data_IF_784743978045
#
_entry.id   IF_784743978045
#
_cell.length_a   1.000
_cell.length_b   1.000
_cell.length_c   1.000
_cell.angle_alpha   90.00
_cell.angle_beta   90.00
_cell.angle_gamma   90.00
#
_symmetry.space_group_name_H-M   'P 1'
#
loop_
_entity.id
_entity.type
_entity.pdbx_description
1 polymer ?
#
# COMPACT_ATOMS: atom_id res chain seq x y z
N UNK A 1 -13.22 3.43 -3.88
CA UNK A 1 -12.62 3.20 -5.06
C UNK A 1 -11.36 2.30 -4.85
N UNK A 2 -10.69 1.78 -5.13
CA UNK A 2 -9.92 1.02 -5.01
C UNK A 2 -8.94 1.32 -6.25
N UNK A 3 -7.71 2.10 -6.39
CA UNK A 3 -6.94 1.67 -7.27
C UNK A 3 -5.32 1.45 -7.22
N UNK A 4 -4.27 0.75 -8.15
CA UNK A 4 -3.52 0.67 -8.38
C UNK A 4 -2.65 1.93 -8.96
N UNK A 5 -1.40 2.61 -8.44
CA UNK A 5 -1.40 4.05 -9.31
C UNK A 5 -0.30 3.79 -10.33
N UNK A 6 0.60 2.38 -10.22
CA UNK A 6 1.61 2.40 -11.40
C UNK A 6 1.39 1.50 -11.97
N UNK A 7 1.19 0.21 -11.46
CA UNK A 7 1.47 -1.10 -12.33
C UNK A 7 -0.16 -1.15 -13.41
N UNK A 8 0.60 -1.21 -14.41
CA UNK A 8 -0.53 -1.30 -15.67
C UNK A 8 -1.42 -2.70 -15.98
N UNK A 9 -1.02 -3.32 -15.86
CA UNK A 9 -1.44 -4.65 -15.97
C UNK A 9 -0.87 -5.75 -15.14
N UNK A 10 -1.82 -7.23 -14.44
CA UNK A 10 -1.56 -8.34 -14.07
C UNK A 10 -1.06 -9.25 -14.85
N UNK A 11 -0.90 -9.27 -16.40
CA UNK A 11 -0.55 -10.36 -17.54
C UNK A 11 0.88 -10.12 -17.85
N UNK A 12 1.80 -10.97 -17.79
CA UNK A 12 2.77 -10.75 -18.45
C UNK A 12 2.76 -10.33 -19.79
N UNK A 13 3.85 -9.16 -19.85
CA UNK A 13 3.96 -8.74 -21.66
C UNK A 13 2.78 -9.28 -22.65
N UNK A 14 2.04 -9.64 -22.76
CA UNK A 14 0.97 -9.59 -23.76
C UNK A 14 0.01 -8.26 -23.86
N UNK A 15 0.90 -7.63 -24.82
CA UNK A 15 -0.29 -6.56 -24.71
C UNK A 15 -1.24 -6.84 -26.11
N UNK A 16 -1.66 -8.31 -26.56
CA UNK A 16 -2.44 -8.11 -27.16
C UNK A 16 -3.83 -8.04 -26.56
N UNK A 17 -4.08 -8.15 -25.40
CA UNK A 17 -5.05 -7.70 -23.89
C UNK A 17 -5.40 -6.79 -23.80
N UNK A 18 -4.24 -5.45 -24.46
CA UNK A 18 -4.70 -4.20 -24.09
C UNK A 18 -5.50 -3.52 -25.23
N UNK A 19 -6.64 -2.91 -24.76
CA UNK A 19 -7.45 -2.15 -25.62
C UNK A 19 -6.95 -0.76 -26.50
N UNK A 20 -7.39 -1.07 -27.79
CA UNK A 20 -6.96 -0.41 -28.70
C UNK A 20 -6.72 1.25 -28.31
N UNK A 21 -7.63 1.68 -27.40
CA UNK A 21 -7.40 3.14 -27.08
C UNK A 21 -6.94 3.35 -25.64
N UNK A 22 -5.89 2.04 -25.11
CA UNK A 22 -5.48 2.53 -23.77
C UNK A 22 -4.19 3.36 -24.18
N UNK A 23 -4.30 3.86 -22.88
CA UNK A 23 -3.07 5.06 -23.04
C UNK A 23 -1.74 4.70 -23.40
N UNK A 24 -1.29 3.35 -22.96
CA UNK A 24 -0.33 2.34 -23.38
C UNK A 24 0.32 2.09 -25.18
N UNK A 25 -0.67 2.52 -25.31
CA UNK A 25 -0.67 2.50 -27.22
C UNK A 25 -0.16 3.97 -27.80
N UNK A 26 -0.62 4.88 -26.79
CA UNK A 26 -0.63 6.11 -27.40
C UNK A 26 0.79 6.88 -27.33
N UNK A 27 1.33 6.41 -25.69
CA UNK A 27 2.19 6.94 -24.99
C UNK A 27 3.32 6.01 -24.63
N UNK A 28 3.81 5.08 -25.45
CA UNK A 28 4.58 3.82 -24.86
C UNK A 28 5.79 4.35 -24.24
N UNK A 29 6.48 5.20 -24.64
CA UNK A 29 7.69 6.27 -23.72
C UNK A 29 6.89 6.49 -22.27
N UNK A 30 6.13 6.45 -21.48
CA UNK A 30 5.41 6.61 -20.15
C UNK A 30 5.73 5.36 -19.56
N UNK A 31 6.08 4.11 -20.07
CA UNK A 31 5.89 2.93 -19.19
C UNK A 31 7.55 2.21 -19.15
N UNK A 32 7.64 1.39 -18.54
CA UNK A 32 8.61 0.25 -18.54
C UNK A 32 8.34 -1.06 -18.37
N UNK A 33 9.49 -1.78 -18.76
CA UNK A 33 8.69 -3.13 -18.07
C UNK A 33 10.13 -3.55 -17.17
N UNK A 34 8.82 -4.30 -16.37
CA UNK A 34 10.04 -4.95 -15.18
C UNK A 34 9.59 -6.33 -14.83
N UNK A 35 10.19 -6.94 -14.58
CA UNK A 35 9.74 -8.76 -14.15
C UNK A 35 8.39 -8.95 -14.83
N UNK A 36 8.62 -8.75 -16.24
CA UNK A 36 7.41 -9.06 -17.09
C UNK A 36 6.11 -8.50 -16.85
N UNK A 37 6.23 -7.14 -16.23
CA UNK A 37 4.98 -6.09 -16.49
C UNK A 37 5.06 -5.00 -16.85
N UNK A 38 3.92 -4.14 -16.94
CA UNK A 38 4.24 -2.55 -17.41
C UNK A 38 3.74 -1.94 -16.45
N UNK A 39 4.68 -0.74 -16.32
CA UNK A 39 4.56 0.37 -14.84
C UNK A 39 4.13 1.38 -16.04
N UNK A 40 3.59 2.41 -14.70
CA UNK A 40 4.01 3.85 -15.55
C UNK A 40 5.26 3.98 -14.77
N UNK A 41 6.36 4.98 -15.74
CA UNK A 41 7.52 5.26 -15.62
C UNK A 41 7.20 6.83 -13.92
N UNK A 42 7.50 6.66 -12.67
CA UNK A 42 6.99 7.28 -11.47
C UNK A 42 7.79 8.71 -11.43
N UNK A 43 8.92 8.86 -12.54
CA UNK A 43 9.31 10.07 -12.47
C UNK A 43 9.06 10.81 -13.87
N UNK A 44 7.93 10.67 -14.33
CA UNK A 44 7.48 11.19 -15.54
C UNK A 44 6.55 12.22 -14.73
N UNK A 45 6.48 13.83 -15.05
CA UNK A 45 5.11 14.31 -14.87
C UNK A 45 4.09 13.90 -14.94
N UNK A 46 4.31 13.50 -16.52
CA UNK A 46 3.15 13.19 -17.70
C UNK A 46 2.05 12.19 -17.14
N UNK A 47 3.03 11.24 -16.46
CA UNK A 47 2.11 9.93 -15.92
C UNK A 47 1.53 10.29 -14.49
N UNK A 48 1.79 10.81 -13.66
CA UNK A 48 1.34 11.41 -12.79
C UNK A 48 -0.03 12.34 -13.36
N UNK A 49 0.45 13.40 -13.63
CA UNK A 49 -1.08 14.15 -14.13
C UNK A 49 -2.24 13.42 -15.18
N UNK A 50 -1.71 11.91 -15.66
CA UNK A 50 -2.41 11.11 -16.37
C UNK A 50 -3.49 10.33 -14.81
N UNK A 51 -2.69 9.87 -13.68
CA UNK A 51 -3.10 9.43 -12.82
C UNK A 51 -4.10 10.35 -11.79
N UNK A 52 -3.80 11.54 -12.38
CA UNK A 52 -4.49 12.67 -11.55
C UNK A 52 -6.13 12.91 -12.27
N UNK A 53 -6.05 12.86 -13.67
CA UNK A 53 -6.90 12.99 -14.58
C UNK A 53 -8.05 11.98 -14.13
N UNK A 54 -7.14 10.48 -13.97
CA UNK A 54 -8.26 9.51 -13.49
C UNK A 54 -8.98 9.63 -12.06
N UNK A 55 -7.81 10.03 -11.03
CA UNK A 55 -8.80 10.26 -9.94
C UNK A 55 -10.23 11.05 -9.96
N UNK A 56 -9.87 12.78 -11.07
CA UNK A 56 -10.66 13.62 -10.73
C UNK A 56 -12.06 12.74 -11.45
N UNK A 57 -11.66 12.50 -12.56
CA UNK A 57 -12.85 11.53 -13.45
C UNK A 57 -13.75 10.56 -12.66
N UNK A 58 -13.06 10.03 -11.65
CA UNK A 58 -13.74 8.74 -10.42
C UNK A 58 -14.48 10.39 -9.91
N UNK A 59 -13.84 10.64 -8.91
CA UNK A 59 -14.25 11.54 -8.02
C UNK A 59 -15.18 12.88 -7.87
N UNK A 60 -14.93 13.10 -9.52
CA UNK A 60 -16.17 14.33 -9.90
C UNK A 60 -17.73 13.19 -10.79
N UNK A 61 -17.12 11.93 -11.15
CA UNK A 61 -18.73 11.47 -11.35
C UNK A 61 -19.44 10.33 -10.57
N UNK A 62 -18.78 9.69 -9.67
CA UNK A 62 -19.36 8.70 -8.97
C UNK A 62 -19.71 9.11 -7.09
N UNK A 63 -20.20 8.60 -6.93
CA UNK A 63 -20.72 9.36 -5.18
C UNK A 63 -20.32 7.91 -4.25
N UNK A 64 -18.52 8.73 -4.46
CA UNK A 64 -17.47 7.29 -3.05
C UNK A 64 -17.44 8.50 -2.00
N UNK A 65 -16.84 7.79 -0.97
CA UNK A 65 -16.26 8.32 0.00
C UNK A 65 -14.60 8.52 0.18
N UNK A 66 -14.64 7.43 -0.38
CA UNK A 66 -12.99 7.07 -0.61
C UNK A 66 -12.12 6.91 -1.99
N UNK A 67 -11.21 7.35 -2.11
CA UNK A 67 -10.08 6.78 -2.89
C UNK A 67 -8.81 5.87 -2.30
N UNK A 68 -8.70 4.94 -2.65
CA UNK A 68 -7.70 3.53 -2.24
C UNK A 68 -6.85 3.58 -2.62
N UNK A 69 -5.07 3.48 -2.54
CA UNK A 69 -4.05 3.08 -2.93
C UNK A 69 -3.79 1.82 -1.99
N UNK A 70 -3.41 0.90 -2.94
CA UNK A 70 -1.98 -0.55 -2.61
C UNK A 70 -0.93 -0.09 -2.20
N UNK A 71 0.09 -0.88 -2.03
CA UNK A 71 1.42 -1.12 -1.99
C UNK A 71 2.18 -0.32 -2.75
N UNK A 72 1.69 -1.15 -4.69
CA UNK A 72 2.46 -1.17 -5.73
C UNK A 72 2.79 0.58 -6.07
N UNK A 73 3.44 1.33 -5.73
CA UNK A 73 3.95 2.57 -6.05
C UNK A 73 5.22 1.84 -6.75
N UNK A 74 6.60 1.41 -6.93
CA UNK A 74 7.62 0.67 -7.04
C UNK A 74 7.43 -0.33 -7.02
N UNK A 75 7.79 -1.67 -8.25
CA UNK A 75 7.43 -2.90 -7.93
C UNK A 75 8.66 -3.15 -6.62
N UNK A 76 7.81 -4.56 -6.43
CA UNK A 76 8.99 -5.47 -5.40
C UNK A 76 9.83 -5.99 -5.88
N UNK A 77 10.87 -5.89 -5.30
CA UNK A 77 12.46 -6.32 -5.89
C UNK A 77 12.37 -7.82 -6.65
N UNK A 78 12.84 -7.99 -7.79
CA UNK A 78 12.73 -9.55 -8.57
C UNK A 78 14.18 -9.46 -8.83
N UNK A 79 14.64 -10.94 -8.03
CA UNK A 79 15.88 -11.77 -8.30
C UNK A 79 16.99 -10.74 -8.70
N UNK A 80 17.33 -9.47 -8.40
CA UNK A 80 18.21 -8.85 -8.02
C UNK A 80 18.32 -8.20 -9.18
N UNK A 81 17.14 -7.59 -10.39
CA UNK A 81 16.93 -7.08 -11.58
C UNK A 81 17.19 -5.74 -10.84
N UNK A 82 17.85 -4.65 -11.59
CA UNK A 82 17.85 -3.02 -11.12
C UNK A 82 16.48 -2.89 -12.17
N UNK A 83 16.11 -1.42 -11.53
CA UNK A 83 15.08 -1.01 -11.89
C UNK A 83 15.41 0.03 -13.39
N UNK A 84 14.33 0.58 -14.04
CA UNK A 84 14.73 0.70 -15.53
C UNK A 84 14.53 2.24 -15.26
N UNK A 85 15.21 2.80 -14.67
CA UNK A 85 15.36 4.58 -14.14
C UNK A 85 15.96 4.71 -14.01
N UNK A 86 17.51 4.23 -14.34
CA UNK A 86 18.43 4.94 -13.98
C UNK A 86 18.89 6.32 -15.19
N UNK A 87 18.43 6.16 -16.60
CA UNK A 87 18.23 6.81 -17.27
C UNK A 87 17.51 8.18 -16.83
N UNK A 88 16.35 7.77 -16.48
CA UNK A 88 15.47 8.93 -16.00
C UNK A 88 15.88 10.02 -14.77
N UNK A 89 16.66 8.87 -13.69
CA UNK A 89 18.08 9.72 -12.81
C UNK A 89 18.51 10.88 -13.32
N UNK A 90 19.40 10.32 -14.13
CA UNK A 90 20.91 11.15 -14.76
C UNK A 90 19.84 12.18 -15.77
N UNK A 91 19.19 12.14 -16.29
CA UNK A 91 18.53 13.08 -17.34
C UNK A 91 17.89 14.30 -16.35
N UNK A 92 17.66 14.07 -15.03
CA UNK A 92 16.78 15.05 -14.25
C UNK A 92 16.64 14.50 -13.01
N UNK A 93 17.92 14.24 -12.20
CA UNK A 93 17.93 13.98 -11.05
C UNK A 93 17.58 15.04 -9.96
N UNK A 94 16.86 16.32 -10.32
CA UNK A 94 16.03 17.25 -9.10
C UNK A 94 17.00 17.70 -8.23
N UNK A 95 18.53 17.63 -8.06
CA UNK A 95 19.44 18.17 -6.91
C UNK A 95 19.25 17.00 -6.33
N UNK A 96 18.81 15.46 -6.30
CA UNK A 96 19.07 14.49 -5.62
C UNK A 96 20.46 13.77 -5.98
N UNK A 97 21.24 13.42 -5.33
CA UNK A 97 22.79 12.78 -5.71
C UNK A 97 22.71 11.30 -4.97
N UNK A 98 20.89 11.09 -4.80
CA UNK A 98 21.28 9.98 -4.51
C UNK A 98 19.67 9.19 -5.53
N UNK A 99 20.09 8.03 -5.94
CA UNK A 99 18.77 7.97 -6.81
C UNK A 99 17.21 7.29 -5.64
N UNK A 100 18.16 6.70 -4.61
CA UNK A 100 16.56 6.09 -3.92
C UNK A 100 15.92 7.29 -3.25
N UNK A 101 16.77 8.32 -2.99
CA UNK A 101 16.34 9.17 -2.21
C UNK A 101 14.87 10.19 -3.46
N UNK A 102 15.71 10.28 -4.70
CA UNK A 102 14.65 10.72 -5.64
C UNK A 102 13.89 9.90 -6.47
N UNK A 103 13.71 8.58 -5.96
CA UNK A 103 12.71 7.85 -6.10
C UNK A 103 11.72 8.09 -5.00
N UNK A 104 11.70 8.25 -3.91
CA UNK A 104 11.25 8.40 -2.86
C UNK A 104 10.16 9.58 -3.21
N UNK A 105 11.32 10.87 -3.77
CA UNK A 105 10.26 12.18 -4.18
C UNK A 105 9.69 11.95 -5.06
N UNK A 106 9.83 10.77 -6.18
CA UNK A 106 8.98 10.93 -7.39
C UNK A 106 7.61 10.29 -6.68
N UNK A 107 7.53 9.63 -5.57
CA UNK A 107 6.14 8.79 -5.17
C UNK A 107 5.61 9.93 -4.36
N UNK A 108 6.49 10.52 -3.58
CA UNK A 108 5.94 11.85 -2.81
C UNK A 108 5.17 13.08 -3.95
N UNK A 109 5.48 13.58 -4.91
CA UNK A 109 5.00 14.11 -5.95
C UNK A 109 3.83 13.30 -6.17
N UNK A 110 3.76 12.15 -6.02
CA UNK A 110 2.63 11.55 -7.11
C UNK A 110 1.36 11.35 -5.71
N UNK A 111 1.79 11.46 -4.87
CA UNK A 111 0.56 11.27 -3.44
C UNK A 111 0.25 12.24 -3.55
N UNK A 112 1.16 13.49 -2.85
CA UNK A 112 0.67 15.01 -2.64
C UNK A 112 0.03 15.70 -3.96
N UNK A 113 0.14 15.23 -5.47
CA UNK A 113 -0.21 15.84 -6.36
C UNK A 113 -2.12 15.23 -6.50
N UNK A 114 -2.40 13.59 -5.85
CA UNK A 114 -3.25 13.47 -5.77
C UNK A 114 -4.40 13.44 -5.01
N UNK A 115 -3.46 13.84 -3.63
CA UNK A 115 -4.15 14.00 -2.40
C UNK A 115 -4.88 15.60 -2.50
N UNK A 116 -4.02 16.55 -3.31
CA UNK A 116 -4.43 17.75 -4.42
C UNK A 116 -5.90 17.85 -5.30
N UNK A 117 -5.91 16.73 -6.03
CA UNK A 117 -6.50 16.75 -7.13
C UNK A 117 -8.19 15.91 -6.25
N UNK A 118 -7.93 15.17 -5.17
CA UNK A 118 -9.31 14.48 -4.51
C UNK A 118 -9.74 16.10 -3.82
N UNK A 119 -9.18 16.47 -2.61
CA UNK A 119 -9.52 17.62 -2.17
C UNK A 119 -10.02 19.23 -2.95
N UNK A 120 -9.76 19.29 -4.36
CA UNK A 120 -10.30 20.16 -5.06
C UNK A 120 -11.44 19.98 -5.84
N UNK A 121 -11.35 18.69 -5.95
CA UNK A 121 -12.59 18.16 -6.72
C UNK A 121 -14.21 17.93 -5.73
N UNK A 122 -13.21 17.11 -4.56
CA UNK A 122 -14.37 17.03 -3.72
C UNK A 122 -14.05 16.81 -1.95
N UNK A 123 -13.44 17.75 -1.31
CA UNK A 123 -13.17 17.68 0.22
C UNK A 123 -13.92 16.61 0.90
N UNK A 124 -14.58 16.93 1.01
CA UNK A 124 -15.18 15.12 1.71
C UNK A 124 -14.61 13.88 1.13
N UNK A 125 -14.51 13.96 0.32
CA UNK A 125 -13.64 12.53 -0.30
C UNK A 125 -12.12 12.34 0.57
N UNK A 126 -12.09 10.94 1.02
CA UNK A 126 -11.02 10.50 1.80
C UNK A 126 -9.77 10.19 1.08
N UNK A 127 -8.62 10.31 1.31
CA UNK A 127 -7.41 9.56 0.33
C UNK A 127 -6.80 8.80 1.45
N UNK A 128 -6.77 7.38 0.94
CA UNK A 128 -5.79 6.65 2.01
C UNK A 128 -5.12 5.28 1.70
N UNK A 129 -4.33 5.04 1.88
CA UNK A 129 -3.38 4.39 1.21
C UNK A 129 -2.91 2.91 2.05
N UNK A 130 -3.08 1.74 1.85
CA UNK A 130 -3.06 0.21 2.37
C UNK A 130 -1.07 -0.15 2.00
N UNK A 131 -0.04 0.76 2.93
CA UNK A 131 1.27 0.28 2.62
C UNK A 131 1.62 -1.40 2.79
N UNK A 132 2.78 -1.31 2.48
CA UNK A 132 3.42 -2.87 3.15
C UNK A 132 3.65 -2.65 4.39
N UNK A 133 3.25 -3.86 5.59
CA UNK A 133 3.13 -3.85 6.64
C UNK A 133 4.51 -2.71 7.55
N UNK A 134 5.74 -3.39 6.74
CA UNK A 134 6.91 -2.50 7.54
C UNK A 134 7.33 -1.45 6.79
N UNK A 135 7.41 -0.18 7.75
CA UNK A 135 8.03 1.08 7.13
C UNK A 135 9.37 0.72 6.89
N UNK A 136 10.10 0.49 8.11
CA UNK A 136 11.81 0.06 8.35
C UNK A 136 12.03 -0.80 9.33
N UNK A 137 13.29 -1.55 9.28
CA UNK A 137 13.86 -2.08 10.71
C UNK A 137 14.53 -1.15 11.42
N UNK A 138 14.74 -1.96 12.83
CA UNK A 138 15.11 -0.88 13.65
C UNK A 138 16.31 -0.49 13.76
N UNK A 139 17.02 -1.86 12.98
CA UNK A 139 18.24 -2.25 12.76
C UNK A 139 19.18 -1.51 11.66
N UNK A 140 18.02 -0.77 10.84
CA UNK A 140 18.82 0.39 9.80
C UNK A 140 18.28 1.92 10.17
N UNK A 141 17.31 1.95 10.77
CA UNK A 141 16.75 3.42 11.27
C UNK A 141 16.32 2.95 12.99
N UNK A 142 16.71 4.12 13.99
CA UNK A 142 16.10 3.94 15.70
C UNK A 142 14.96 4.03 15.71
N UNK A 143 14.53 4.29 14.58
CA UNK A 143 13.22 5.00 14.98
C UNK A 143 11.93 4.20 13.94
N UNK A 144 12.68 2.75 13.03
CA UNK A 144 11.78 1.88 12.92
C UNK A 144 11.11 0.86 13.77
N UNK A 145 10.57 -0.13 13.22
CA UNK A 145 9.93 -1.26 13.83
C UNK A 145 11.03 -2.25 14.12
N UNK A 146 10.67 -3.04 15.59
CA UNK A 146 12.03 -3.90 16.57
C UNK A 146 11.14 -5.32 14.90
N UNK A 147 11.78 -4.81 13.84
CA UNK A 147 11.51 -6.55 12.81
C UNK A 147 12.67 -6.77 12.44
N UNK A 148 12.61 -7.86 11.50
CA UNK A 148 13.63 -8.28 10.54
C UNK A 148 13.37 -8.25 9.26
N UNK A 149 11.96 -7.68 8.64
CA UNK A 149 11.25 -7.41 7.20
C UNK A 149 12.69 -7.77 6.54
N UNK A 150 12.55 -8.48 5.15
CA UNK A 150 13.56 -8.28 4.21
C UNK A 150 13.10 -7.48 2.96
N UNK A 151 11.99 -6.68 3.06
CA UNK A 151 11.30 -5.77 1.99
C UNK A 151 10.74 -4.77 2.86
N UNK A 152 10.94 -3.37 2.57
CA UNK A 152 9.92 -2.70 3.64
C UNK A 152 10.17 -1.33 2.79
N UNK A 153 8.86 -0.30 3.51
CA UNK A 153 8.18 0.66 2.01
C UNK A 153 9.36 1.69 1.76
N UNK A 154 10.21 2.00 3.09
CA UNK A 154 11.03 3.27 2.73
C UNK A 154 12.24 2.78 1.78
N UNK A 155 12.95 1.45 1.96
CA UNK A 155 13.82 0.90 1.07
C UNK A 155 13.71 0.57 0.00
N UNK A 156 12.50 -0.41 -0.42
CA UNK A 156 12.56 -1.24 -1.41
C UNK A 156 11.22 -1.30 -2.05
N UNK A 157 10.28 -0.54 -1.49
CA UNK A 157 9.29 0.00 -2.20
C UNK A 157 8.96 1.93 -2.62
N UNK A 158 10.09 2.45 -2.09
CA UNK A 158 10.26 4.05 -2.22
C UNK A 158 9.39 4.99 -1.56
N UNK A 159 8.37 3.98 -0.46
CA UNK A 159 7.32 4.77 -0.22
C UNK A 159 7.22 4.82 1.21
N UNK A 160 7.62 6.77 1.23
CA UNK A 160 7.56 7.32 2.59
C UNK A 160 6.56 7.58 3.14
N UNK A 161 5.54 6.40 3.97
CA UNK A 161 4.68 6.38 4.73
C UNK A 161 4.34 7.52 5.69
N UNK A 162 5.54 7.86 6.35
CA UNK A 162 5.80 8.44 7.58
C UNK A 162 5.54 10.03 7.44
N UNK A 163 5.99 10.32 6.35
CA UNK A 163 5.94 11.98 5.73
C UNK A 163 4.49 12.14 5.31
N UNK A 164 3.62 10.97 4.50
CA UNK A 164 2.58 11.16 4.26
C UNK A 164 1.81 11.59 5.26
N UNK A 165 1.74 11.07 6.27
CA UNK A 165 0.95 10.81 7.95
C UNK A 165 1.21 12.49 7.92
N UNK A 166 2.30 12.44 8.26
CA UNK A 166 3.13 13.93 8.98
C UNK A 166 2.34 14.96 8.03
N UNK A 167 2.76 14.72 7.11
CA UNK A 167 2.19 16.06 5.92
C UNK A 167 0.64 16.41 5.94
N UNK A 168 -0.27 15.16 6.61
CA UNK A 168 -1.62 15.18 6.35
C UNK A 168 -1.85 15.41 4.66
N UNK A 169 -0.98 14.51 3.93
CA UNK A 169 -1.45 14.18 2.63
C UNK A 169 -2.26 12.89 2.61
N UNK A 170 -2.47 12.18 3.58
CA UNK A 170 -3.54 11.24 3.58
C UNK A 170 -4.27 11.29 4.70
N UNK A 171 -5.56 10.87 4.51
CA UNK A 171 -6.77 10.68 5.45
C UNK A 171 -6.90 9.28 6.50
N UNK A 172 -6.18 8.49 6.17
CA UNK A 172 -5.88 7.26 6.59
C UNK A 172 -4.97 6.09 6.12
N UNK A 173 -4.37 5.90 7.24
CA UNK A 173 -3.63 4.78 6.72
C UNK A 173 -3.90 3.22 6.85
N UNK A 174 -3.55 2.27 5.66
CA UNK A 174 -4.17 0.94 6.11
C UNK A 174 -2.65 -0.31 6.27
N UNK A 175 -1.90 -0.25 7.12
CA UNK A 175 -0.82 -1.04 6.78
C UNK A 175 -1.02 -2.86 6.72
N UNK A 176 -0.75 -3.07 5.57
CA UNK A 176 -0.93 -4.77 5.25
C UNK A 176 -0.24 -5.52 6.69
N UNK A 177 -0.92 -5.68 7.88
CA UNK A 177 -0.21 -6.68 8.77
C UNK A 177 -0.30 -8.37 8.60
N UNK A 178 -0.25 -8.78 7.43
CA UNK A 178 -0.85 -9.78 7.48
C UNK A 178 0.66 -11.15 7.61
N UNK A 179 1.41 -11.00 9.08
CA UNK A 179 1.86 -12.16 9.81
C UNK A 179 0.71 -12.31 11.35
N UNK A 180 1.37 -13.36 11.90
CA UNK A 180 0.84 -13.77 13.13
C UNK A 180 1.43 -12.96 14.29
N UNK A 181 0.65 -12.77 15.30
CA UNK A 181 1.34 -12.30 16.77
C UNK A 181 2.32 -13.33 16.68
N UNK A 182 3.54 -13.06 17.11
CA UNK A 182 4.95 -13.63 17.64
C UNK A 182 5.94 -13.95 16.39
N UNK A 183 5.25 -13.74 15.31
CA UNK A 183 6.77 -13.74 14.44
C UNK A 183 7.56 -13.25 14.58
N UNK A 184 8.84 -13.98 14.50
CA UNK A 184 10.11 -13.24 14.85
C UNK A 184 10.65 -12.41 13.95
N UNK A 185 10.25 -12.41 12.35
CA UNK A 185 10.65 -11.33 11.02
C UNK A 185 9.79 -10.25 11.31
N UNK A 186 8.29 -10.00 11.86
CA UNK A 186 7.13 -9.04 11.36
C UNK A 186 6.41 -9.90 12.32
N UNK A 187 6.52 -9.73 14.02
CA UNK A 187 5.42 -9.51 14.70
C UNK A 187 4.51 -8.50 14.81
N UNK A 188 3.24 -8.74 14.26
CA UNK A 188 1.81 -8.37 14.48
C UNK A 188 1.95 -7.37 15.18
N UNK A 189 2.00 -7.58 16.40
CA UNK A 189 2.04 -7.05 17.76
C UNK A 189 2.48 -5.65 17.45
N UNK A 190 4.21 -6.08 17.78
CA UNK A 190 5.34 -5.31 17.58
C UNK A 190 4.70 -4.15 16.22
N UNK A 191 4.20 -4.78 15.49
CA UNK A 191 3.78 -3.71 13.79
C UNK A 191 2.67 -2.72 14.28
N UNK A 192 1.61 -3.09 15.02
CA UNK A 192 0.32 -2.44 15.34
C UNK A 192 0.52 -1.26 16.48
N UNK A 193 1.39 -1.63 17.32
CA UNK A 193 2.03 -0.54 18.80
C UNK A 193 3.18 0.96 17.67
N UNK A 194 3.44 0.10 16.29
CA UNK A 194 4.36 1.04 15.92
C UNK A 194 3.48 2.01 14.93
N UNK A 195 2.33 1.62 14.14
CA UNK A 195 1.53 2.34 13.30
C UNK A 195 0.85 3.36 14.31
N UNK A 196 0.62 2.87 15.53
CA UNK A 196 -0.34 3.41 16.05
C UNK A 196 0.42 4.77 16.59
N UNK A 197 2.12 4.52 17.07
CA UNK A 197 2.71 5.47 17.47
C UNK A 197 2.90 6.56 16.51
N UNK A 198 2.96 6.42 14.76
CA UNK A 198 2.88 6.76 14.04
C UNK A 198 2.17 7.66 13.30
N UNK A 199 0.57 7.71 14.05
CA UNK A 199 -0.51 8.38 13.86
C UNK A 199 -0.67 9.22 14.66
N UNK A 200 0.17 9.19 15.92
CA UNK A 200 -0.67 9.80 17.28
C UNK A 200 -0.30 11.01 17.19
N UNK A 201 -1.31 12.00 17.62
CA UNK A 201 -1.32 13.57 17.46
C UNK A 201 -1.53 13.93 15.93
N UNK A 202 -1.85 13.20 14.69
CA UNK A 202 -2.42 13.52 13.62
C UNK A 202 -3.36 13.34 13.35
N UNK A 203 -3.93 13.66 12.00
CA UNK A 203 -5.38 13.85 11.75
C UNK A 203 -5.59 12.45 10.90
N UNK A 204 -4.38 11.54 10.30
CA UNK A 204 -4.28 10.27 9.80
C UNK A 204 -4.93 9.30 10.70
N UNK A 205 -5.96 8.70 10.13
CA UNK A 205 -6.67 7.69 11.35
C UNK A 205 -6.09 6.26 10.39
N UNK A 206 -5.91 5.36 11.68
CA UNK A 206 -5.49 4.14 11.39
C UNK A 206 -6.44 2.68 11.11
N UNK A 207 -6.21 1.96 9.75
CA UNK A 207 -7.07 0.91 10.01
C UNK A 207 -5.74 0.12 10.00
N UNK A 208 -5.85 -1.23 9.90
CA UNK A 208 -5.18 -2.16 9.76
C UNK A 208 -5.58 -3.71 9.12
N UNK A 209 -5.05 -3.69 8.47
CA UNK A 209 -4.92 -4.89 6.95
C UNK A 209 -4.71 -6.04 7.76
N UNK A 210 -6.15 -7.13 8.03
CA UNK A 210 -5.88 -8.44 8.12
C UNK A 210 -5.81 -9.48 7.17
N UNK A 211 -5.18 -10.54 7.26
CA UNK A 211 -5.46 -11.68 6.33
C UNK A 211 -5.72 -13.01 6.22
N UNK A 212 -7.15 -12.76 6.46
CA UNK A 212 -8.17 -14.44 6.58
C UNK A 212 -7.58 -15.01 5.39
N UNK A 213 -7.25 -15.00 4.05
CA UNK A 213 -7.14 -15.75 3.33
C UNK A 213 -5.85 -16.83 3.92
N UNK A 214 -4.65 -16.32 4.63
CA UNK A 214 -4.57 -17.54 5.32
C UNK A 214 -4.61 -18.46 6.28
N UNK A 215 -6.37 -18.29 6.60
CA UNK A 215 -6.75 -19.46 7.13
C UNK A 215 -7.04 -20.92 6.15
N UNK A 216 -6.86 -20.10 4.55
CA UNK A 216 -7.02 -21.82 3.61
C UNK A 216 -6.16 -21.74 3.56
N UNK A 217 -5.07 -21.29 3.66
CA UNK A 217 -3.75 -22.06 3.27
C UNK A 217 -2.83 -22.47 4.28
N UNK A 218 -3.53 -22.34 5.81
CA UNK A 218 -2.86 -23.12 6.85
C UNK A 218 -2.72 -24.43 7.05
N UNK A 219 -1.46 -25.42 7.38
CA UNK A 219 -1.18 -26.44 7.98
C UNK A 219 -1.40 -26.39 9.75
N UNK A 220 -1.77 -27.50 9.79
CA UNK A 220 -2.23 -28.06 11.27
C UNK A 220 -1.17 -27.48 12.38
N UNK A 221 -0.04 -27.26 11.61
CA UNK A 221 1.07 -26.50 13.04
C UNK A 221 1.08 -25.35 12.92
N UNK A 222 0.31 -24.36 12.15
CA UNK A 222 0.59 -23.16 11.59
C UNK A 222 -0.14 -22.34 12.72
N UNK A 223 0.00 -21.26 13.42
CA UNK A 223 -0.44 -20.48 13.96
C UNK A 223 -2.39 -19.74 13.45
N UNK A 224 -2.37 -19.73 11.92
CA UNK A 224 -3.25 -20.22 11.22
C UNK A 224 -4.76 -21.10 10.77
N UNK A 225 -4.48 -22.03 11.37
CA UNK A 225 -4.76 -23.82 11.30
C UNK A 225 -6.26 -23.53 12.13
N UNK A 226 -6.51 -22.79 13.26
CA UNK A 226 -7.68 -22.60 13.64
C UNK A 226 -8.72 -21.28 13.61
N UNK A 227 -8.22 -20.63 13.16
CA UNK A 227 -9.40 -19.42 12.89
C UNK A 227 -8.98 -18.46 14.32
N UNK A 228 -8.43 -18.39 14.86
CA UNK A 228 -8.49 -17.79 16.43
C UNK A 228 -7.14 -16.76 16.06
N UNK A 229 -6.12 -16.58 15.35
CA UNK A 229 -5.56 -15.65 15.22
C UNK A 229 -5.65 -14.22 14.64
N UNK A 230 -7.19 -14.55 13.66
CA UNK A 230 -7.83 -13.20 13.24
C UNK A 230 -8.24 -12.38 14.91
N UNK A 231 -9.16 -13.79 14.97
CA UNK A 231 -9.72 -13.20 16.38
C UNK A 231 -8.61 -12.29 17.47
N UNK A 232 -7.54 -12.86 17.91
CA UNK A 232 -6.53 -13.09 18.60
C UNK A 232 -6.18 -11.10 18.08
N UNK A 233 -5.47 -11.23 16.71
CA UNK A 233 -5.28 -9.83 15.86
C UNK A 233 -6.66 -8.54 16.43
N UNK A 234 -7.92 -8.68 16.11
CA UNK A 234 -8.55 -8.15 16.80
C UNK A 234 -9.09 -7.64 17.93
N UNK A 235 -8.73 -8.37 19.01
CA UNK A 235 -8.88 -8.44 19.98
C UNK A 235 -7.42 -7.50 20.49
N UNK A 236 -6.34 -7.83 20.29
CA UNK A 236 -5.32 -6.73 20.25
C UNK A 236 -5.51 -5.23 19.73
N UNK A 237 -6.12 -5.38 18.64
CA UNK A 237 -6.23 -4.22 17.68
C UNK A 237 -7.06 -2.65 19.04
N UNK A 238 -8.34 -3.46 19.59
CA UNK A 238 -9.22 -2.86 20.79
C UNK A 238 -8.37 -2.28 21.90
N UNK A 239 -7.15 -2.72 22.07
CA UNK A 239 -6.21 -2.63 23.06
C UNK A 239 -6.41 -1.20 22.73
N UNK A 240 -5.68 -0.45 21.86
CA UNK A 240 -4.99 0.30 20.87
C UNK A 240 -5.62 1.17 20.42
N UNK A 241 -5.80 2.33 21.47
CA UNK A 241 -7.31 3.57 21.02
C UNK A 241 -6.72 4.30 19.85
N UNK A 242 -5.44 4.19 18.88
CA UNK A 242 -5.17 4.97 17.88
C UNK A 242 -6.04 4.14 16.89
N UNK A 243 -6.12 2.64 16.95
CA UNK A 243 -6.51 2.49 16.15
C UNK A 243 -8.12 2.02 15.33
N UNK A 244 -8.62 2.84 14.49
CA UNK A 244 -10.09 3.00 14.09
C UNK A 244 -10.83 1.64 13.72
N UNK A 245 -10.07 0.70 13.08
CA UNK A 245 -10.49 -0.15 12.88
C UNK A 245 -9.67 -1.70 11.84
N UNK A 246 -10.71 -2.09 11.02
CA UNK A 246 -9.74 -3.82 10.51
C UNK A 246 -10.15 -3.67 8.93
N UNK A 247 -9.63 -4.35 7.96
CA UNK A 247 -9.77 -4.43 6.67
C UNK A 247 -9.22 -5.66 6.50
N UNK A 248 -10.25 -6.34 5.94
CA UNK A 248 -10.08 -8.14 5.73
C UNK A 248 -9.63 -8.13 4.26
N UNK A 249 -8.72 -8.42 4.06
CA UNK A 249 -8.02 -8.79 2.44
C UNK A 249 -8.40 -10.37 2.24
N UNK A 250 -9.53 -11.12 1.42
CA UNK A 250 -10.68 -10.52 1.07
C UNK A 250 -11.64 -11.08 1.03
N UNK A 251 -12.89 -10.13 0.80
CA UNK A 251 -14.08 -11.01 0.34
C UNK A 251 -14.02 -12.53 -0.29
N UNK A 252 -13.55 -12.73 -0.67
CA UNK A 252 -13.16 -13.90 -1.18
C UNK A 252 -13.20 -14.87 -0.52
N UNK A 253 -11.94 -15.23 0.60
CA UNK A 253 -11.76 -16.17 1.38
C UNK A 253 -13.20 -16.46 2.94
N UNK A 254 -13.78 -14.61 2.85
CA UNK A 254 -14.50 -14.31 3.71
C UNK A 254 -15.94 -15.13 3.32
N UNK A 255 -16.46 -15.36 1.58
CA UNK A 255 -17.92 -15.88 1.54
C UNK A 255 -17.47 -17.23 1.86
N UNK A 256 -16.57 -17.96 2.30
CA UNK A 256 -15.67 -19.51 2.22
C UNK A 256 -16.16 -19.81 4.10
N UNK A 257 -16.23 -18.54 4.79
CA UNK A 257 -16.25 -18.59 6.23
C UNK A 257 -15.07 -19.75 6.42
N UNK A 258 -13.68 -19.83 6.17
CA UNK A 258 -12.83 -20.47 6.98
C UNK A 258 -12.78 -20.69 8.10
N UNK A 259 -13.03 -22.07 8.45
CA UNK A 259 -13.02 -21.98 9.98
C UNK A 259 -13.78 -21.24 11.19
N UNK A 260 -14.39 -20.94 10.56
CA UNK A 260 -15.59 -19.80 10.98
C UNK A 260 -15.37 -18.25 11.93
N UNK A 261 -14.45 -17.99 10.95
CA UNK A 261 -14.11 -16.48 11.13
C UNK A 261 -14.75 -15.20 10.81
N UNK A 262 -15.63 -15.61 9.85
CA UNK A 262 -17.08 -14.56 9.81
C UNK A 262 -17.78 -14.79 10.73
N UNK A 263 -18.02 -15.73 11.67
CA UNK A 263 -18.92 -16.02 12.53
C UNK A 263 -17.99 -15.32 14.29
N UNK A 264 -16.76 -15.04 13.96
CA UNK A 264 -15.77 -14.84 14.75
C UNK A 264 -16.11 -13.48 14.89
N UNK A 265 -16.01 -12.65 13.31
CA UNK A 265 -16.20 -11.22 13.01
C UNK A 265 -17.35 -10.95 13.50
N UNK A 266 -18.57 -11.65 12.89
CA UNK A 266 -20.04 -11.12 13.22
C UNK A 266 -19.99 -11.01 14.69
N UNK A 267 -19.30 -11.76 15.74
CA UNK A 267 -19.71 -11.54 17.67
C UNK A 267 -19.07 -11.03 17.76
N UNK A 268 -18.15 -9.90 17.31
CA UNK A 268 -17.02 -9.05 17.76
C UNK A 268 -17.14 -7.85 17.11
N UNK A 269 -18.60 -7.59 16.26
CA UNK A 269 -18.83 -5.90 15.91
C UNK A 269 -19.90 -6.09 16.29
N UNK A 270 -20.69 -7.12 16.83
CA UNK A 270 -22.31 -6.72 17.46
C UNK A 270 -22.57 -6.42 19.10
#
# INVERSE_FOLDING_TARGET
MWLNPYRVNLAKTDTSMISADHIWRKHPEWFWEYNKQWYFDPARPETREWICTIVQDIVSRYDIQAIHMDDYFYPYPAGGKKLPDEASFQKDPRGFDNIHDWRRDNVNLAIQAISRTIKECKDSVEFGISPFGVWRNASVDSTGSKTQAGITNYDDLYADTRLWIKEGWIDYILPQLYWEIGKKVADYEVLAHWWANEVRGTKCNLYIGLAPYRLVESQKSNPWANGNEIKRQMDLNRTIPEISGECFYSTRPLLRNPRGVCDSIYTYYK
#
